data_IF_414672693561
#
_entry.id   IF_414672693561
#
_cell.length_a   1.000
_cell.length_b   1.000
_cell.length_c   1.000
_cell.angle_alpha   90.00
_cell.angle_beta   90.00
_cell.angle_gamma   90.00
#
_symmetry.space_group_name_H-M   'P 1'
#
loop_
_entity.id
_entity.type
_entity.pdbx_description
1 polymer ?
#
# COMPACT_ATOMS: atom_id res chain seq x y z
N UNK A 1 -3.65 22.31 33.72
CA UNK A 1 -1.98 21.88 33.05
C UNK A 1 -2.59 21.19 31.65
N UNK A 2 -2.85 21.63 30.53
CA UNK A 2 -2.91 20.51 29.39
C UNK A 2 -1.96 19.39 28.71
N UNK A 3 -2.11 18.28 28.97
CA UNK A 3 -1.37 16.91 28.77
C UNK A 3 -1.18 16.95 26.98
N UNK A 4 0.21 18.03 26.67
CA UNK A 4 0.39 18.02 25.06
C UNK A 4 0.42 16.04 24.39
N UNK A 5 -0.46 15.45 23.86
CA UNK A 5 -0.15 14.18 23.39
C UNK A 5 0.63 14.36 22.37
N UNK A 6 1.99 13.51 22.52
CA UNK A 6 3.02 13.65 21.49
C UNK A 6 2.65 12.92 20.47
N UNK A 7 2.15 13.61 19.50
CA UNK A 7 2.37 13.09 17.87
C UNK A 7 3.57 12.15 17.52
N UNK A 8 2.95 10.90 17.49
CA UNK A 8 3.81 9.47 16.88
C UNK A 8 3.30 10.29 15.39
N UNK A 9 4.84 10.65 15.03
CA UNK A 9 5.24 10.56 13.92
C UNK A 9 4.88 9.59 13.32
N UNK A 10 3.95 9.14 12.68
CA UNK A 10 3.62 7.87 11.53
C UNK A 10 4.90 7.47 10.88
N UNK A 11 5.68 6.77 11.16
CA UNK A 11 6.63 6.40 9.83
C UNK A 11 5.55 5.78 8.37
N UNK A 12 5.49 6.50 7.28
CA UNK A 12 5.01 6.28 6.68
C UNK A 12 5.41 4.96 6.05
N UNK A 13 4.70 3.89 5.43
CA UNK A 13 4.87 2.59 5.67
C UNK A 13 5.70 2.75 4.36
N UNK A 14 7.18 2.20 4.46
CA UNK A 14 8.37 2.31 2.91
C UNK A 14 7.33 0.73 2.34
N UNK A 15 6.97 1.35 1.10
CA UNK A 15 6.01 0.17 -0.09
C UNK A 15 7.32 -0.24 -0.15
N UNK A 16 7.22 -1.83 -0.01
CA UNK A 16 8.06 -2.59 -0.37
C UNK A 16 7.41 -3.21 -2.06
N UNK A 17 8.12 -2.64 -2.75
CA UNK A 17 7.50 -2.57 -4.56
C UNK A 17 8.15 -4.34 -4.81
N UNK A 18 8.95 -4.34 -4.42
CA UNK A 18 9.20 -5.78 -4.92
C UNK A 18 8.53 -7.09 -4.36
N UNK A 19 8.24 -6.83 -2.87
CA UNK A 19 7.64 -8.37 -2.26
C UNK A 19 5.88 -7.72 -3.03
N UNK A 20 5.26 -6.90 -3.66
CA UNK A 20 4.28 -6.91 -4.02
C UNK A 20 4.27 -7.27 -5.67
N UNK A 21 5.13 -6.91 -6.09
CA UNK A 21 5.20 -7.97 -7.58
C UNK A 21 5.25 -8.82 -7.74
N UNK A 22 5.75 -9.58 -6.89
CA UNK A 22 6.01 -11.33 -6.64
C UNK A 22 4.69 -11.36 -6.38
N UNK A 23 3.93 -11.17 -5.22
CA UNK A 23 2.76 -11.46 -4.98
C UNK A 23 1.73 -11.58 -6.49
N UNK A 24 1.89 -10.39 -6.68
CA UNK A 24 1.03 -10.33 -8.36
C UNK A 24 1.30 -11.51 -8.93
N UNK A 25 2.60 -11.79 -8.86
CA UNK A 25 3.02 -13.07 -9.57
C UNK A 25 2.68 -14.17 -9.47
N UNK A 26 2.60 -14.34 -8.66
CA UNK A 26 1.90 -16.02 -7.42
C UNK A 26 0.26 -15.63 -8.15
N UNK A 27 -0.01 -14.53 -8.04
CA UNK A 27 -1.72 -14.59 -8.49
C UNK A 27 -2.01 -14.63 -10.01
N UNK A 28 -1.08 -14.14 -10.63
CA UNK A 28 -1.23 -14.72 -12.18
C UNK A 28 -0.90 -16.01 -12.12
N UNK A 29 0.06 -16.69 -11.92
CA UNK A 29 0.95 -17.99 -12.27
C UNK A 29 -0.19 -19.02 -11.41
N UNK A 30 -0.89 -18.68 -10.04
CA UNK A 30 -2.01 -19.23 -10.28
C UNK A 30 -3.94 -19.23 -10.50
N UNK A 31 -3.88 -18.35 -11.41
CA UNK A 31 -5.01 -18.27 -12.39
C UNK A 31 -5.89 -17.47 -11.69
N UNK A 32 -5.49 -16.39 -10.59
CA UNK A 32 -6.21 -15.52 -10.12
C UNK A 32 -6.21 -14.26 -10.95
N UNK A 33 -6.62 -14.02 -11.93
CA UNK A 33 -6.22 -12.90 -12.49
C UNK A 33 -7.08 -11.85 -12.34
N UNK A 34 -8.02 -11.84 -11.59
CA UNK A 34 -9.69 -11.24 -10.86
C UNK A 34 -8.69 -10.35 -9.61
N UNK A 35 -8.21 -11.47 -9.08
CA UNK A 35 -7.36 -11.03 -7.60
C UNK A 35 -5.99 -10.13 -7.87
N UNK A 36 -5.47 -10.68 -8.54
CA UNK A 36 -3.76 -9.89 -8.86
C UNK A 36 -4.75 -8.03 -9.60
N UNK A 37 -5.80 -8.38 -10.43
CA UNK A 37 -5.55 -6.61 -10.78
C UNK A 37 -6.79 -5.94 -9.97
N UNK A 38 -7.20 -6.88 -9.11
CA UNK A 38 -7.57 -5.61 -7.65
C UNK A 38 -5.76 -5.58 -6.50
N UNK A 39 -5.27 -6.59 -6.71
CA UNK A 39 -4.02 -6.28 -5.59
C UNK A 39 -3.18 -4.84 -6.28
N UNK A 40 -2.66 -4.94 -7.86
CA UNK A 40 -2.31 -3.79 -8.14
C UNK A 40 -3.49 -2.05 -8.25
N UNK A 41 -4.27 -2.49 -8.01
CA UNK A 41 -5.31 -1.49 -7.25
C UNK A 41 -5.19 -0.94 -6.57
N UNK A 42 -5.07 -2.00 -5.46
CA UNK A 42 -4.38 -1.28 -4.05
C UNK A 42 -3.20 -0.92 -3.79
N UNK A 43 -2.11 -1.60 -4.28
CA UNK A 43 -1.07 -1.05 -4.71
C UNK A 43 -1.14 0.37 -5.76
N UNK A 44 -0.98 0.58 -6.20
CA UNK A 44 -1.22 2.04 -6.98
C UNK A 44 -2.63 3.08 -5.85
N UNK A 45 -2.92 2.82 -5.53
CA UNK A 45 -4.09 3.58 -4.06
C UNK A 45 -2.93 3.72 -3.00
N UNK A 46 -2.52 2.89 -2.54
CA UNK A 46 -0.98 3.08 -1.62
C UNK A 46 -0.06 4.07 -1.85
N UNK A 47 0.28 3.59 -3.21
CA UNK A 47 1.49 4.49 -3.75
C UNK A 47 0.92 6.16 -3.60
N UNK A 48 -0.35 5.87 -4.52
CA UNK A 48 -0.94 7.31 -4.56
C UNK A 48 -1.06 8.55 -3.16
N UNK A 49 -1.64 7.46 -2.39
CA UNK A 49 -1.86 8.16 -0.68
C UNK A 49 -0.83 8.84 -0.17
N UNK A 50 0.36 7.71 -0.01
CA UNK A 50 1.77 8.45 0.51
C UNK A 50 2.85 9.31 -0.24
N UNK A 51 2.41 9.37 -1.84
CA UNK A 51 3.32 10.34 -2.21
C UNK A 51 2.32 11.80 -2.38
N UNK A 52 1.38 11.71 -2.37
CA UNK A 52 0.61 12.78 -2.63
C UNK A 52 -0.84 13.43 -1.13
N UNK A 53 -0.97 12.38 -0.08
CA UNK A 53 -1.66 12.72 0.89
C UNK A 53 -2.79 12.48 0.23
N UNK A 54 -3.37 12.38 -0.80
CA UNK A 54 -4.39 12.16 -1.30
C UNK A 54 -5.08 11.11 -1.32
N UNK A 55 -6.15 10.37 -0.42
CA UNK A 55 -6.53 9.41 -0.74
C UNK A 55 -7.74 9.66 -1.96
N UNK A 56 -7.68 8.76 -2.86
CA UNK A 56 -8.87 8.37 -4.10
C UNK A 56 -9.97 7.97 -3.72
#
# INVERSE_FOLDING_TARGET
MAKKKKSKKEQEPEVDIKQKFENVKVLVDTNRAKEAIAYIYLIYNDITTIKFKKPR
#
